data_IF_096362238684
#
_entry.id   IF_096362238684
#
_cell.length_a   1.000
_cell.length_b   1.000
_cell.length_c   1.000
_cell.angle_alpha   90.00
_cell.angle_beta   90.00
_cell.angle_gamma   90.00
#
_symmetry.space_group_name_H-M   'P 1'
#
loop_
_entity.id
_entity.type
_entity.pdbx_description
1 polymer ?
#
# COMPACT_ATOMS: atom_id res chain seq x y z
N UNK A 1 -45.48 14.51 -0.94
CA UNK A 1 -45.08 12.91 0.28
C UNK A 1 -44.14 11.67 -0.83
N UNK A 2 -44.35 11.20 -1.90
CA UNK A 2 -43.84 10.56 -2.92
C UNK A 2 -42.38 11.12 -3.64
N UNK A 3 -42.55 12.21 -3.86
CA UNK A 3 -41.04 12.94 -4.22
C UNK A 3 -40.13 12.89 -2.78
N UNK A 4 -40.81 13.12 -1.71
CA UNK A 4 -39.58 12.74 -0.67
C UNK A 4 -38.77 11.76 -0.11
N UNK A 5 -39.60 10.97 -0.53
CA UNK A 5 -39.05 9.44 -0.21
C UNK A 5 -37.53 9.43 -1.56
N UNK A 6 -38.01 10.15 -2.75
CA UNK A 6 -36.85 9.77 -3.92
C UNK A 6 -35.23 10.33 -3.11
N UNK A 7 -35.32 11.33 -2.46
CA UNK A 7 -34.29 12.38 -1.99
C UNK A 7 -33.43 11.72 -1.11
N UNK A 8 -34.19 10.26 -0.09
CA UNK A 8 -33.53 9.79 0.91
C UNK A 8 -32.90 8.66 0.43
N UNK A 9 -33.46 8.03 -0.88
CA UNK A 9 -32.32 6.91 -1.28
C UNK A 9 -31.06 7.27 -2.19
N UNK A 10 -30.67 8.85 -2.17
CA UNK A 10 -29.46 9.13 -2.49
C UNK A 10 -28.22 9.34 -1.49
N UNK A 11 -29.24 9.34 -0.83
CA UNK A 11 -28.53 9.96 1.34
C UNK A 11 -27.38 9.07 1.55
N UNK A 12 -27.58 7.35 1.30
CA UNK A 12 -26.90 6.58 1.48
C UNK A 12 -25.76 5.69 1.08
N UNK A 13 -25.10 6.37 -0.01
CA UNK A 13 -24.02 5.77 -1.01
C UNK A 13 -22.75 5.89 -0.37
N UNK A 14 -22.53 7.16 0.11
CA UNK A 14 -21.31 7.68 0.50
C UNK A 14 -20.85 6.38 1.91
N UNK A 15 -20.42 5.05 1.17
CA UNK A 15 -19.99 4.55 1.96
C UNK A 15 -17.98 4.88 1.53
N UNK A 16 -17.38 5.12 2.46
CA UNK A 16 -16.41 5.72 2.06
C UNK A 16 -15.55 5.49 0.96
N UNK A 17 -14.96 5.38 0.20
CA UNK A 17 -13.81 4.34 -0.73
C UNK A 17 -12.62 3.94 0.60
N UNK A 18 -12.92 3.06 1.30
CA UNK A 18 -11.87 2.15 2.45
C UNK A 18 -10.35 2.25 1.59
N UNK A 19 -9.59 2.79 2.33
CA UNK A 19 -8.09 3.31 2.02
C UNK A 19 -7.56 1.76 2.00
N UNK A 20 -7.59 0.78 0.87
CA UNK A 20 -7.49 -0.41 0.04
C UNK A 20 -6.04 -0.50 0.03
N UNK A 21 -4.76 -1.30 0.57
CA UNK A 21 -3.62 -1.74 0.39
C UNK A 21 -3.91 -3.23 -0.66
N UNK A 22 -4.11 -3.33 -1.91
CA UNK A 22 -3.94 -4.28 -2.19
C UNK A 22 -2.51 -5.14 -3.21
N UNK A 23 -2.39 -6.30 -2.77
CA UNK A 23 -0.91 -6.75 -2.32
C UNK A 23 -1.55 -8.50 -3.72
N UNK A 24 -1.37 -8.67 -4.99
CA UNK A 24 -1.58 -9.81 -5.86
C UNK A 24 -2.92 -10.24 -5.47
N UNK A 25 -3.44 -9.01 -5.37
CA UNK A 25 -5.12 -9.64 -5.23
C UNK A 25 -5.47 -9.82 -3.64
N UNK A 26 -5.42 -9.89 -2.87
CA UNK A 26 -5.04 -9.87 -1.12
C UNK A 26 -5.30 -7.94 -0.56
N UNK A 27 -6.51 -7.69 -0.06
CA UNK A 27 -6.78 -6.92 0.44
C UNK A 27 -5.95 -6.68 1.89
N UNK A 28 -4.68 -6.13 2.30
CA UNK A 28 -3.70 -6.41 3.57
C UNK A 28 -4.83 -6.11 4.75
N UNK A 29 -5.28 -4.52 4.27
CA UNK A 29 -6.02 -4.01 5.44
C UNK A 29 -7.11 -5.10 6.10
N UNK A 30 -7.66 -6.07 5.38
CA UNK A 30 -8.61 -7.08 6.18
C UNK A 30 -8.08 -8.16 6.36
N UNK A 31 -6.83 -8.23 7.03
CA UNK A 31 -5.86 -9.33 7.16
C UNK A 31 -5.82 -9.20 8.68
N UNK A 32 -5.99 -10.14 9.17
CA UNK A 32 -5.33 -9.90 10.89
C UNK A 32 -4.16 -10.39 10.65
N UNK A 33 -3.33 -9.38 10.70
CA UNK A 33 -1.87 -9.03 10.59
C UNK A 33 -1.67 -7.53 11.51
N UNK A 34 -0.13 -7.72 12.24
CA UNK A 34 0.28 -6.54 12.70
C UNK A 34 1.14 -5.68 12.32
N UNK A 35 2.26 -6.07 11.18
CA UNK A 35 3.38 -5.77 10.51
C UNK A 35 3.85 -6.17 9.05
N UNK A 36 3.54 -5.04 8.32
CA UNK A 36 4.64 -5.11 7.12
C UNK A 36 5.70 -4.79 6.79
N UNK A 37 6.35 -5.25 5.81
CA UNK A 37 7.49 -4.27 5.45
C UNK A 37 6.97 -3.35 4.07
N UNK A 38 7.45 -2.13 3.88
CA UNK A 38 7.69 -1.69 2.98
C UNK A 38 9.13 -1.80 2.00
N UNK A 39 8.69 -2.38 1.28
CA UNK A 39 10.89 -2.34 0.36
C UNK A 39 10.47 -1.93 -0.58
N UNK A 40 11.61 -0.82 -0.90
CA UNK A 40 12.39 -0.25 -2.08
C UNK A 40 13.63 -0.89 -2.70
N UNK A 41 13.33 -1.13 -4.02
CA UNK A 41 14.73 -1.24 -4.65
C UNK A 41 14.74 -0.15 -6.12
N UNK A 42 15.66 0.24 -5.28
CA UNK A 42 16.43 1.54 -6.32
C UNK A 42 17.20 0.83 -7.44
N UNK A 43 17.30 0.43 -8.97
CA UNK A 43 18.29 0.61 -9.67
C UNK A 43 19.24 1.69 -9.73
N UNK A 44 20.87 1.15 -9.48
CA UNK A 44 21.81 1.98 -9.53
C UNK A 44 21.90 3.49 -10.42
N UNK A 45 21.32 3.13 -11.69
CA UNK A 45 21.09 4.03 -12.78
C UNK A 45 19.61 4.49 -12.61
N UNK A 46 18.74 4.56 -12.52
CA UNK A 46 17.39 4.77 -12.56
C UNK A 46 16.79 5.52 -11.20
N UNK A 47 17.53 6.98 -11.09
CA UNK A 47 17.56 8.04 -10.15
C UNK A 47 15.86 8.16 -9.84
N UNK A 48 14.80 7.80 -11.29
CA UNK A 48 13.55 8.39 -11.18
C UNK A 48 12.58 6.99 -11.32
N UNK A 49 12.88 5.85 -10.96
CA UNK A 49 12.00 4.67 -11.21
C UNK A 49 12.14 3.63 -10.03
N UNK A 50 11.76 3.61 -8.36
CA UNK A 50 12.10 2.92 -7.78
C UNK A 50 10.92 2.34 -7.70
N UNK A 51 11.35 0.81 -7.45
CA UNK A 51 10.17 -0.37 -7.25
C UNK A 51 9.92 -0.59 -6.05
N UNK A 52 8.51 -0.63 -5.81
CA UNK A 52 8.10 -0.72 -4.43
C UNK A 52 7.36 -1.83 -4.19
N UNK A 53 7.01 -3.20 -3.33
CA UNK A 53 6.30 -3.98 -2.88
C UNK A 53 6.10 -4.17 -1.51
N UNK A 54 5.21 -4.48 -0.64
CA UNK A 54 4.60 -4.64 0.09
C UNK A 54 5.06 -6.38 0.77
N UNK A 55 5.79 -6.66 1.82
CA UNK A 55 5.91 -7.87 2.15
C UNK A 55 5.27 -8.32 3.69
N UNK A 56 4.01 -8.98 3.81
CA UNK A 56 3.34 -9.01 4.76
C UNK A 56 3.55 -10.05 5.69
N UNK A 57 4.50 -10.95 5.20
CA UNK A 57 4.22 -12.27 5.73
C UNK A 57 3.76 -13.33 4.61
N UNK A 58 3.27 -13.43 3.79
CA UNK A 58 2.10 -13.77 2.50
C UNK A 58 2.91 -15.51 2.09
N UNK A 59 2.73 -16.15 1.75
CA UNK A 59 3.77 -17.36 0.85
C UNK A 59 4.19 -16.88 -0.17
N UNK A 60 5.55 -17.52 -0.66
CA UNK A 60 6.03 -16.99 -1.86
C UNK A 60 5.27 -17.38 -3.22
N UNK A 61 5.23 -16.36 -3.50
CA UNK A 61 4.60 -15.82 -4.77
C UNK A 61 5.79 -15.49 -5.76
N UNK A 62 5.95 -15.77 -7.44
CA UNK A 62 6.07 -15.70 -8.88
C UNK A 62 5.45 -13.86 -9.43
N UNK A 63 4.36 -13.66 -8.24
CA UNK A 63 3.68 -12.62 -8.59
C UNK A 63 4.42 -11.43 -8.39
N UNK A 64 4.15 -10.61 -9.04
CA UNK A 64 4.73 -9.09 -8.18
C UNK A 64 3.86 -8.49 -7.08
N UNK A 65 4.50 -8.90 -5.95
CA UNK A 65 3.84 -7.95 -5.01
C UNK A 65 3.60 -6.41 -4.62
N UNK A 66 3.42 -5.96 -5.60
CA UNK A 66 3.36 -4.40 -6.26
C UNK A 66 1.89 -4.29 -5.59
N UNK A 67 1.95 -2.88 -4.94
CA UNK A 67 0.35 -2.83 -4.21
C UNK A 67 -0.17 -2.22 -5.34
N UNK A 68 -1.02 -2.23 -5.77
CA UNK A 68 -2.46 -1.94 -6.84
C UNK A 68 -3.02 -0.60 -6.73
N UNK A 69 -3.30 0.11 -7.61
CA UNK A 69 -4.31 1.16 -7.30
C UNK A 69 -5.53 0.77 -7.91
N UNK A 70 -6.84 2.31 -7.16
CA UNK A 70 -8.04 1.69 -7.32
C UNK A 70 -8.38 1.42 -9.03
N UNK A 71 -7.45 1.12 -10.22
CA UNK A 71 -7.62 0.59 -11.40
C UNK A 71 -7.09 -0.72 -11.33
N UNK A 72 -6.84 -1.36 -10.54
CA UNK A 72 -5.89 -2.43 -10.74
C UNK A 72 -4.53 -2.52 -10.90
N UNK A 73 -4.16 -1.32 -11.64
CA UNK A 73 -2.87 -1.02 -12.07
C UNK A 73 -1.63 -1.11 -11.15
N UNK A 74 -0.55 -1.54 -11.20
CA UNK A 74 0.58 -1.38 -10.20
C UNK A 74 0.74 0.39 -9.84
N UNK A 75 0.44 0.42 -8.99
CA UNK A 75 1.04 1.78 -8.11
C UNK A 75 2.51 2.51 -8.54
N UNK A 76 2.64 3.30 -9.09
CA UNK A 76 3.80 4.14 -9.17
C UNK A 76 4.38 5.09 -8.30
N UNK A 77 5.34 5.10 -7.44
CA UNK A 77 5.83 5.47 -6.81
C UNK A 77 6.78 6.60 -7.45
N UNK A 78 6.99 8.02 -6.53
CA UNK A 78 7.84 9.13 -7.26
C UNK A 78 9.40 8.64 -6.05
N UNK A 79 8.73 7.94 -4.92
CA UNK A 79 9.93 8.21 -4.07
C UNK A 79 9.79 7.10 -2.63
N UNK A 80 10.34 6.39 -2.19
CA UNK A 80 10.18 5.62 -0.60
C UNK A 80 9.10 6.70 0.24
N UNK A 81 9.16 7.98 0.14
CA UNK A 81 8.88 9.17 0.99
C UNK A 81 6.99 8.91 0.38
N UNK A 82 6.52 8.87 -1.26
CA UNK A 82 5.61 8.86 -1.85
C UNK A 82 4.62 7.45 -1.34
N UNK A 83 5.50 6.35 -1.48
CA UNK A 83 5.18 5.00 -0.93
C UNK A 83 4.51 5.60 0.85
N UNK A 84 5.06 5.26 1.33
CA UNK A 84 5.11 5.76 2.77
C UNK A 84 3.93 6.48 3.17
N UNK A 85 3.67 7.53 2.63
CA UNK A 85 2.32 8.59 2.69
C UNK A 85 0.96 7.36 2.25
N UNK A 86 1.30 7.04 0.94
CA UNK A 86 0.25 6.00 0.85
C UNK A 86 0.12 5.10 2.05
N UNK A 87 1.27 4.83 2.38
CA UNK A 87 0.63 3.75 3.30
C UNK A 87 0.21 4.10 4.68
N UNK A 88 0.44 5.30 5.03
CA UNK A 88 0.47 6.06 6.36
C UNK A 88 -1.57 6.51 5.86
N UNK A 89 -2.02 7.39 5.08
CA UNK A 89 -3.40 7.06 4.49
C UNK A 89 -4.03 6.29 3.86
N UNK A 90 -3.34 4.45 4.42
CA UNK A 90 -4.21 3.55 4.05
C UNK A 90 -4.19 2.61 5.78
N UNK A 91 -3.54 3.30 6.76
CA UNK A 91 -3.88 2.62 8.03
C UNK A 91 -2.67 1.84 8.41
N UNK A 92 -1.58 2.57 7.87
CA UNK A 92 -0.21 1.66 8.17
C UNK A 92 0.88 3.01 8.87
N UNK A 93 0.80 3.05 10.20
CA UNK A 93 2.19 3.61 10.65
C UNK A 93 3.32 3.09 10.70
N UNK A 94 4.36 3.85 10.22
CA UNK A 94 5.97 4.31 10.43
C UNK A 94 6.62 3.78 11.33
N UNK A 95 7.47 2.20 12.16
CA UNK A 95 8.10 1.85 13.15
C UNK A 95 9.35 2.68 12.90
N UNK A 96 10.02 2.31 11.76
CA UNK A 96 11.51 2.14 11.65
C UNK A 96 11.87 2.04 10.37
N UNK A 97 13.46 1.95 10.00
CA UNK A 97 13.49 1.15 8.54
C UNK A 97 14.96 0.98 8.37
N UNK A 98 15.85 0.39 7.87
CA UNK A 98 17.03 0.01 7.79
C UNK A 98 17.25 0.11 6.09
N UNK A 99 18.03 -0.33 5.65
CA UNK A 99 19.25 -0.55 4.07
C UNK A 99 19.92 -1.73 4.03
N UNK A 100 19.82 -2.42 2.96
CA UNK A 100 20.61 -3.31 2.54
C UNK A 100 21.33 -2.98 1.22
N UNK A 101 22.76 -3.57 1.21
CA UNK A 101 23.53 -3.12 0.49
C UNK A 101 24.36 -4.49 -0.26
N UNK A 102 23.65 -5.00 -1.31
CA UNK A 102 24.39 -5.99 -1.66
C UNK A 102 25.05 -5.60 -3.34
N UNK A 103 26.37 -5.14 -3.04
CA UNK A 103 27.09 -5.14 -4.50
C UNK A 103 26.91 -3.73 -5.00
N UNK A 104 26.20 -2.80 -4.67
CA UNK A 104 25.78 -1.57 -5.06
C UNK A 104 24.06 -1.48 -5.14
N UNK A 105 23.50 -2.81 -5.31
CA UNK A 105 22.31 -2.27 -4.96
C UNK A 105 21.95 -2.16 -4.16
N UNK A 106 20.63 -0.84 -3.71
CA UNK A 106 20.61 -0.77 -2.49
C UNK A 106 18.70 -0.83 -2.52
N UNK A 107 18.91 -1.92 -1.13
CA UNK A 107 17.35 -1.82 -0.96
C UNK A 107 17.05 -1.10 0.34
N UNK A 108 15.61 -0.67 0.08
CA UNK A 108 14.92 0.24 1.08
C UNK A 108 13.86 -0.42 2.52
N UNK A 109 14.23 -0.64 3.27
CA UNK A 109 12.85 -1.46 3.75
C UNK A 109 12.15 -0.77 5.10
N UNK A 110 11.36 -0.38 5.13
CA UNK A 110 10.47 0.38 6.09
C UNK A 110 9.77 -0.53 7.01
N UNK A 111 9.39 -0.53 8.14
CA UNK A 111 9.08 -1.69 9.39
C UNK A 111 7.80 -0.65 9.31
N UNK A 112 6.50 -1.25 9.03
CA UNK A 112 5.01 -0.46 9.57
C UNK A 112 4.12 -1.14 10.45
N UNK A 113 3.75 -0.98 10.82
CA UNK A 113 2.68 -1.13 11.90
C UNK A 113 0.83 -1.18 11.38
N UNK A 114 0.10 -1.92 11.77
CA UNK A 114 -1.38 -1.37 11.85
C UNK A 114 -1.96 -0.41 12.03
N UNK A 115 -2.29 0.96 11.73
CA UNK A 115 -3.02 1.19 13.16
C UNK A 115 -4.00 0.64 13.89
N UNK A 116 -4.43 1.15 15.14
CA UNK A 116 -5.61 0.89 15.58
C UNK A 116 -6.82 1.72 15.28
N UNK A 117 -7.45 0.89 15.12
CA UNK A 117 -9.11 1.65 14.62
C UNK A 117 -9.79 2.43 15.72
#
# INVERSE_FOLDING_TARGET
MKKMIAALAFGLMSFGAGAQVVVDGTNINDLDIKYVELVGQAKLLSITKIKVFVDYGQDFSWKQQAIKNTAGKNAAFNSMIDALNFMDANGWEYVSNYLINNNGELTYKFLLHKKEK
#
